data_IF_547205495707
#
_entry.id   IF_547205495707
#
_cell.length_a   1.000
_cell.length_b   1.000
_cell.length_c   1.000
_cell.angle_alpha   90.00
_cell.angle_beta   90.00
_cell.angle_gamma   90.00
#
_symmetry.space_group_name_H-M   'P 1'
#
loop_
_entity.id
_entity.type
_entity.pdbx_description
1 polymer ?
#
# COMPACT_ATOMS: atom_id res chain seq x y z
N UNK A 1 59.99 25.31 14.71
CA UNK A 1 61.00 25.20 13.48
C UNK A 1 61.11 23.78 13.40
N UNK A 2 60.32 23.85 11.86
CA UNK A 2 61.28 22.72 10.98
C UNK A 2 61.64 21.38 11.18
N UNK A 3 60.73 20.37 10.96
CA UNK A 3 60.70 19.84 9.40
C UNK A 3 61.58 18.89 8.75
N UNK A 4 61.13 17.48 8.43
CA UNK A 4 61.42 16.95 8.05
C UNK A 4 62.38 15.52 7.81
N UNK A 5 62.50 14.64 7.19
CA UNK A 5 63.19 13.51 6.75
C UNK A 5 62.90 12.14 7.29
N UNK A 6 62.87 10.61 6.58
CA UNK A 6 62.68 10.61 5.44
C UNK A 6 62.32 8.86 4.82
N UNK A 7 61.42 8.44 4.18
CA UNK A 7 61.55 6.76 3.13
C UNK A 7 61.82 5.70 4.22
N UNK A 8 61.27 4.71 3.75
CA UNK A 8 61.09 3.33 2.67
C UNK A 8 61.87 2.63 3.03
N UNK A 9 61.34 1.05 3.23
CA UNK A 9 60.42 0.56 2.10
C UNK A 9 60.73 -1.36 2.15
N UNK A 10 59.59 -1.94 1.98
CA UNK A 10 59.52 -3.17 1.45
C UNK A 10 60.46 -4.19 2.20
N UNK A 11 59.50 -5.21 2.82
CA UNK A 11 59.43 -6.87 2.25
C UNK A 11 59.21 -8.25 3.08
N UNK A 12 59.06 -9.20 1.94
CA UNK A 12 58.64 -10.54 2.28
C UNK A 12 57.90 -11.24 3.13
N UNK A 13 56.74 -11.88 2.72
CA UNK A 13 56.16 -13.15 3.47
C UNK A 13 55.52 -14.49 2.78
N UNK A 14 55.86 -14.78 1.82
CA UNK A 14 55.25 -16.46 1.83
C UNK A 14 54.20 -16.98 1.36
N UNK A 15 53.43 -17.64 0.45
CA UNK A 15 52.31 -18.04 0.14
C UNK A 15 52.26 -19.78 0.57
N UNK A 16 51.26 -20.16 0.82
CA UNK A 16 50.72 -21.66 0.74
C UNK A 16 49.29 -22.13 0.86
N UNK A 17 48.98 -22.53 -0.39
CA UNK A 17 47.59 -23.41 -0.56
C UNK A 17 47.87 -24.56 -0.04
N UNK A 18 46.72 -25.57 0.69
CA UNK A 18 46.71 -27.25 -0.46
C UNK A 18 45.38 -27.37 0.08
N UNK A 19 44.51 -27.44 -1.12
CA UNK A 19 44.64 -28.81 -1.86
C UNK A 19 43.14 -29.96 -1.14
N UNK A 20 42.17 -30.06 -2.08
CA UNK A 20 41.10 -30.85 -1.31
C UNK A 20 40.77 -32.34 -1.36
N UNK A 21 40.23 -32.43 -0.47
CA UNK A 21 39.39 -33.91 -0.07
C UNK A 21 37.81 -34.16 0.03
N UNK A 22 37.12 -34.71 -0.85
CA UNK A 22 36.05 -35.36 -0.91
C UNK A 22 35.51 -36.24 0.28
N UNK A 23 34.43 -35.99 1.02
CA UNK A 23 33.49 -37.25 0.77
C UNK A 23 32.37 -37.32 0.87
N UNK A 24 31.20 -37.45 0.36
CA UNK A 24 29.76 -37.54 0.65
C UNK A 24 29.53 -38.80 2.12
N UNK A 25 28.34 -38.39 2.28
CA UNK A 25 27.52 -39.11 3.34
C UNK A 25 25.85 -38.86 3.03
N UNK A 26 24.98 -40.09 3.34
CA UNK A 26 23.75 -39.31 2.54
C UNK A 26 22.83 -39.75 3.86
N UNK A 27 21.58 -39.21 4.26
CA UNK A 27 20.70 -39.76 4.55
C UNK A 27 20.43 -40.33 6.01
N UNK A 28 20.14 -39.38 7.38
CA UNK A 28 19.32 -39.87 8.47
C UNK A 28 18.10 -38.86 8.54
N UNK A 29 17.26 -39.45 8.31
CA UNK A 29 15.61 -38.82 8.23
C UNK A 29 15.37 -37.88 9.30
N UNK A 30 14.14 -37.34 9.51
CA UNK A 30 12.92 -36.36 10.32
C UNK A 30 13.98 -36.26 11.56
N UNK A 31 13.71 -34.58 11.51
CA UNK A 31 12.24 -33.73 12.03
C UNK A 31 12.41 -32.67 11.90
N UNK A 32 11.47 -31.64 11.85
CA UNK A 32 10.72 -30.18 12.32
C UNK A 32 10.62 -29.53 11.54
N UNK A 33 9.64 -29.31 10.94
CA UNK A 33 8.75 -28.00 10.49
C UNK A 33 9.98 -26.59 11.11
N UNK A 34 9.93 -26.24 9.11
CA UNK A 34 10.27 -24.50 9.92
C UNK A 34 9.49 -24.20 8.59
N UNK A 35 8.39 -23.46 9.35
CA UNK A 35 7.12 -22.90 8.39
C UNK A 35 7.61 -21.89 7.58
N UNK A 36 7.48 -22.02 6.76
CA UNK A 36 7.37 -21.01 5.56
C UNK A 36 6.67 -20.09 5.69
N UNK A 37 7.22 -18.47 6.26
CA UNK A 37 6.26 -17.52 6.10
C UNK A 37 5.51 -17.40 4.83
N UNK A 38 5.03 -17.65 4.47
CA UNK A 38 3.58 -17.36 3.35
C UNK A 38 3.39 -16.05 3.91
N UNK A 39 4.17 -14.89 4.23
CA UNK A 39 3.75 -13.46 3.36
C UNK A 39 3.16 -13.00 2.71
N UNK A 40 1.73 -13.46 2.90
CA UNK A 40 0.61 -12.34 1.48
C UNK A 40 0.69 -10.74 1.38
N UNK A 41 2.08 -10.32 1.83
CA UNK A 41 2.52 -9.10 1.27
C UNK A 41 2.91 -9.32 0.28
N UNK A 42 2.32 -9.24 -0.57
CA UNK A 42 2.74 -9.14 -2.69
C UNK A 42 3.73 -7.94 -2.53
N UNK A 43 4.37 -7.47 -2.85
CA UNK A 43 5.52 -6.40 -2.72
C UNK A 43 4.78 -5.83 -3.34
N UNK A 44 4.20 -4.54 -2.90
CA UNK A 44 3.37 -3.79 -3.93
C UNK A 44 4.21 -3.10 -4.73
N UNK A 45 4.28 -3.24 -6.31
CA UNK A 45 4.91 -2.74 -7.30
C UNK A 45 5.30 -1.20 -7.02
N UNK A 46 5.99 -0.81 -7.12
CA UNK A 46 6.21 0.77 -7.14
C UNK A 46 5.16 1.31 -8.91
N UNK A 47 4.04 2.28 -7.68
CA UNK A 47 3.39 3.07 -8.50
C UNK A 47 3.30 4.52 -9.70
N UNK A 48 3.23 3.65 -11.02
CA UNK A 48 3.65 4.81 -11.71
C UNK A 48 3.48 6.05 -11.47
N UNK A 49 4.33 7.57 -11.50
CA UNK A 49 4.09 8.73 -11.38
C UNK A 49 2.98 9.50 -11.89
N UNK A 50 2.06 10.33 -10.81
CA UNK A 50 1.11 10.59 -11.96
C UNK A 50 0.60 12.01 -10.96
N UNK A 51 -0.35 12.63 -11.33
CA UNK A 51 -1.04 13.74 -11.40
C UNK A 51 -1.40 13.78 -9.60
N UNK A 52 -1.57 13.16 -8.43
CA UNK A 52 -1.78 13.24 -7.36
C UNK A 52 -0.10 13.42 -6.36
N UNK A 53 -0.62 14.36 -5.71
CA UNK A 53 0.64 14.79 -5.05
C UNK A 53 1.10 14.38 -3.73
N UNK A 54 2.01 14.20 -3.30
CA UNK A 54 1.68 15.04 -1.36
C UNK A 54 2.99 15.49 -1.11
N UNK A 55 3.39 16.87 -0.32
CA UNK A 55 4.02 17.54 0.10
C UNK A 55 4.44 17.34 1.79
N UNK A 56 5.82 16.87 1.69
CA UNK A 56 5.56 17.06 3.34
C UNK A 56 6.98 18.29 3.59
N UNK A 57 7.48 18.23 4.78
CA UNK A 57 8.75 19.00 5.33
C UNK A 57 10.05 18.46 4.45
N UNK A 58 10.07 17.16 4.51
CA UNK A 58 10.98 16.05 3.76
C UNK A 58 11.40 15.90 2.27
N UNK A 59 10.05 16.17 1.07
CA UNK A 59 10.22 16.14 0.06
C UNK A 59 8.30 15.81 -0.19
N UNK A 60 8.53 16.12 -2.06
CA UNK A 60 7.55 15.48 -2.71
C UNK A 60 6.85 14.05 -2.78
N UNK A 61 6.07 13.83 -2.47
CA UNK A 61 6.14 12.09 -3.89
C UNK A 61 4.74 12.21 -4.54
N UNK A 62 4.75 11.07 -5.57
CA UNK A 62 3.98 11.70 -6.52
C UNK A 62 2.96 10.11 -6.70
N UNK A 63 1.90 9.91 -7.24
CA UNK A 63 0.74 8.67 -7.67
C UNK A 63 0.28 9.57 -8.81
N UNK A 64 -0.70 8.02 -9.22
CA UNK A 64 -1.55 8.29 -10.52
C UNK A 64 -2.88 9.00 -9.88
N UNK A 65 -3.55 8.77 -8.98
CA UNK A 65 -4.53 9.52 -8.15
C UNK A 65 -4.27 8.90 -6.73
N UNK A 66 -5.46 9.79 -5.78
CA UNK A 66 -6.13 9.52 -5.02
C UNK A 66 -7.29 8.12 -5.56
N UNK A 67 -6.92 7.17 -4.79
CA UNK A 67 -8.15 6.13 -4.63
C UNK A 67 -9.08 5.90 -3.87
N UNK A 68 -10.93 6.02 -4.20
CA UNK A 68 -11.87 5.48 -3.55
C UNK A 68 -12.03 3.98 -3.65
N UNK A 69 -12.12 2.74 -3.17
CA UNK A 69 -12.54 1.50 -3.82
C UNK A 69 -14.04 1.20 -2.92
N UNK A 70 -15.23 0.86 -3.25
CA UNK A 70 -16.20 0.42 -2.68
C UNK A 70 -15.91 -1.04 -3.28
N UNK A 71 -16.55 -2.01 -1.49
CA UNK A 71 -16.36 -3.29 -1.68
C UNK A 71 -17.75 -3.89 -1.72
N UNK A 72 -18.27 -4.25 -2.23
CA UNK A 72 -19.75 -5.70 -2.34
C UNK A 72 -19.99 -6.58 -1.66
N UNK A 73 -19.91 -6.53 -0.72
CA UNK A 73 -19.85 -8.10 0.72
C UNK A 73 -20.55 -9.44 -0.60
N UNK A 74 -21.80 -8.84 -1.30
CA UNK A 74 -23.01 -9.76 -0.79
C UNK A 74 -24.05 -9.13 -1.14
N UNK A 75 -25.68 -9.63 -1.22
CA UNK A 75 -27.18 -9.62 -1.05
C UNK A 75 -27.39 -9.68 0.42
N UNK A 76 -28.01 -9.24 0.74
CA UNK A 76 -28.19 -7.23 0.51
C UNK A 76 -26.82 -6.86 0.53
N UNK A 77 -26.42 -5.78 -0.10
CA UNK A 77 -25.50 -4.77 -0.09
C UNK A 77 -24.58 -4.57 0.64
N UNK A 78 -23.62 -5.42 1.82
CA UNK A 78 -22.82 -4.77 2.56
C UNK A 78 -21.62 -4.04 1.90
N UNK A 79 -21.40 -2.67 2.24
CA UNK A 79 -20.12 -1.58 1.23
C UNK A 79 -18.92 -1.80 2.58
N UNK A 80 -17.77 -2.12 2.10
CA UNK A 80 -16.64 -1.35 2.86
C UNK A 80 -16.50 -0.59 1.67
N UNK A 81 -16.27 0.50 2.41
CA UNK A 81 -15.66 2.18 1.60
C UNK A 81 -14.45 2.34 2.15
N UNK A 82 -13.31 2.57 0.82
CA UNK A 82 -11.84 2.61 1.78
C UNK A 82 -11.19 4.38 0.84
N UNK A 83 -10.37 5.21 1.42
CA UNK A 83 -10.06 6.41 0.27
C UNK A 83 -8.62 5.92 0.62
N UNK A 84 -7.81 5.52 -0.47
CA UNK A 84 -6.35 5.25 -0.06
C UNK A 84 -5.40 5.81 -1.06
N UNK A 85 -4.31 6.47 -0.82
CA UNK A 85 -3.48 7.07 -1.58
C UNK A 85 -2.07 5.85 -1.51
N UNK A 86 -0.93 5.64 -2.85
CA UNK A 86 -0.17 5.45 -2.44
C UNK A 86 1.51 6.08 -3.59
N UNK A 87 2.21 6.90 -2.81
CA UNK A 87 2.90 7.81 -3.52
C UNK A 87 4.15 7.72 -3.63
N UNK A 88 5.22 7.84 -4.32
CA UNK A 88 6.48 8.09 -4.31
C UNK A 88 7.45 8.72 -4.67
N UNK A 89 8.55 9.26 -4.41
CA UNK A 89 9.36 10.04 -4.64
C UNK A 89 10.45 9.60 -5.37
N UNK A 90 11.32 10.36 -6.03
CA UNK A 90 12.07 10.36 -7.47
C UNK A 90 13.36 9.12 -7.07
N UNK A 91 13.61 9.67 -4.91
CA UNK A 91 14.83 9.10 -4.35
C UNK A 91 14.31 7.34 -3.93
N UNK A 92 13.26 7.31 -4.08
CA UNK A 92 12.56 5.84 -3.69
C UNK A 92 12.05 5.65 -2.68
N UNK A 93 11.96 6.55 -1.76
CA UNK A 93 10.82 7.20 -0.46
C UNK A 93 9.45 6.73 -0.99
N UNK A 94 8.36 6.33 -0.09
CA UNK A 94 7.13 6.07 0.04
C UNK A 94 6.24 7.44 1.09
N UNK A 95 4.90 7.40 0.07
CA UNK A 95 3.80 7.34 1.34
C UNK A 95 2.78 7.02 0.95
N UNK A 96 1.90 6.10 1.85
CA UNK A 96 0.97 5.57 1.71
C UNK A 96 -0.11 6.16 2.80
N UNK A 97 -1.53 5.80 2.38
CA UNK A 97 -2.29 6.30 3.72
C UNK A 97 -3.52 4.88 3.05
N UNK A 98 -4.18 4.47 4.51
CA UNK A 98 -5.62 3.94 3.93
C UNK A 98 -6.64 4.57 4.75
N UNK A 99 -8.25 4.53 4.66
CA UNK A 99 -8.80 5.76 5.69
C UNK A 99 -10.10 4.74 5.31
N UNK A 100 -10.65 4.48 6.36
CA UNK A 100 -12.26 3.50 6.23
C UNK A 100 -13.34 5.33 6.31
N UNK A 101 -14.07 4.72 5.37
CA UNK A 101 -15.18 6.01 4.96
C UNK A 101 -16.69 4.85 5.41
N UNK A 102 -17.83 5.84 5.69
CA UNK A 102 -19.27 5.36 5.83
C UNK A 102 -19.37 6.23 4.68
N UNK A 103 -21.11 5.29 4.70
CA UNK A 103 -21.80 5.91 3.41
C UNK A 103 -22.17 7.64 3.85
N UNK A 104 -22.04 7.99 4.93
CA UNK A 104 -22.47 9.49 5.11
C UNK A 104 -21.12 10.28 4.03
N UNK A 105 -20.20 9.86 3.77
CA UNK A 105 -19.13 10.47 3.02
C UNK A 105 -19.09 10.70 1.57
N UNK A 106 -20.46 9.81 1.01
CA UNK A 106 -20.71 10.29 -0.48
C UNK A 106 -21.67 11.33 -0.21
N UNK A 107 -22.18 11.33 0.81
CA UNK A 107 -22.94 12.25 0.74
C UNK A 107 -22.02 14.00 0.94
N UNK A 108 -21.63 13.79 2.18
CA UNK A 108 -20.93 15.43 2.67
C UNK A 108 -19.23 15.72 1.72
N UNK A 109 -18.59 14.51 0.97
CA UNK A 109 -17.51 14.10 0.46
C UNK A 109 -16.73 14.75 1.25
N UNK A 110 -16.81 14.70 2.80
CA UNK A 110 -15.85 15.04 3.77
C UNK A 110 -15.80 13.53 4.73
N UNK A 111 -14.46 13.76 5.03
CA UNK A 111 -14.36 12.70 6.02
C UNK A 111 -13.30 13.52 7.06
N UNK A 112 -13.04 12.53 8.05
CA UNK A 112 -12.07 13.00 9.06
C UNK A 112 -11.74 11.57 9.83
N UNK A 113 -10.32 10.81 9.91
CA UNK A 113 -10.08 9.97 10.69
C UNK A 113 -9.05 10.31 11.43
N UNK A 114 -8.83 9.26 12.47
CA UNK A 114 -7.81 9.34 13.77
C UNK A 114 -6.44 8.30 13.01
N UNK A 115 -5.76 8.83 13.10
CA UNK A 115 -4.27 7.74 12.70
C UNK A 115 -3.96 6.47 14.23
N UNK A 116 -3.97 5.61 13.76
CA UNK A 116 -3.50 4.40 14.39
C UNK A 116 -2.38 3.40 13.71
N UNK A 117 -1.72 3.05 14.44
CA UNK A 117 -0.81 2.17 14.40
C UNK A 117 -0.74 0.22 14.34
N UNK A 118 -2.33 0.66 14.53
CA UNK A 118 -2.78 -1.05 14.29
C UNK A 118 -3.04 -1.63 12.56
N UNK A 119 -3.45 -2.33 12.09
CA UNK A 119 -3.90 -2.99 11.13
C UNK A 119 -5.31 -2.84 10.54
N UNK A 120 -6.07 -3.10 11.78
CA UNK A 120 -7.31 -2.98 11.60
C UNK A 120 -8.25 -1.69 11.65
N UNK A 121 -8.40 -1.51 10.18
CA UNK A 121 -9.29 -0.39 9.97
C UNK A 121 -11.07 -0.96 10.50
N UNK A 122 -11.18 0.62 10.81
CA UNK A 122 -12.66 0.67 11.15
C UNK A 122 -13.36 2.31 10.88
N UNK A 123 -14.48 2.49 10.74
CA UNK A 123 -14.61 4.09 10.60
C UNK A 123 -14.27 4.99 11.05
N UNK A 124 -13.99 6.00 10.81
CA UNK A 124 -13.16 6.67 11.11
C UNK A 124 -11.23 6.90 11.47
N UNK A 125 -11.11 5.76 11.24
CA UNK A 125 -9.55 5.07 10.90
C UNK A 125 -9.05 5.17 10.19
N UNK A 126 -7.50 5.85 10.10
CA UNK A 126 -6.62 5.99 9.17
C UNK A 126 -4.87 5.24 9.74
N UNK A 127 -4.66 4.63 8.71
CA UNK A 127 -3.09 4.51 8.64
C UNK A 127 -2.58 4.90 7.67
N UNK A 128 -1.27 5.73 8.33
CA UNK A 128 -0.55 5.87 7.50
C UNK A 128 1.34 5.74 7.41
N UNK A 129 1.81 5.37 6.40
CA UNK A 129 2.85 4.73 6.47
C UNK A 129 3.57 5.77 5.06
N UNK A 130 4.77 5.92 5.92
CA UNK A 130 5.74 6.66 4.94
C UNK A 130 7.28 6.01 5.32
N UNK A 131 7.92 6.23 4.40
CA UNK A 131 9.67 6.04 4.14
C UNK A 131 10.37 6.89 3.30
N UNK A 132 11.54 6.98 4.30
CA UNK A 132 12.89 8.28 3.42
C UNK A 132 13.68 6.92 2.75
N UNK A 133 14.11 7.73 1.87
CA UNK A 133 14.97 7.04 0.84
C UNK A 133 15.73 6.33 2.27
N UNK A 134 16.25 5.06 2.23
CA UNK A 134 17.56 3.91 2.46
C UNK A 134 17.52 4.04 4.12
N UNK A 135 15.66 5.12 4.94
CA UNK A 135 15.33 4.26 5.84
C UNK A 135 14.38 3.42 6.34
N UNK A 136 13.94 2.93 7.43
CA UNK A 136 12.93 2.40 7.60
C UNK A 136 11.80 3.11 7.69
N UNK A 137 10.94 1.88 7.63
CA UNK A 137 9.38 2.32 6.92
C UNK A 137 9.21 2.81 8.37
N UNK A 138 8.24 4.40 8.54
CA UNK A 138 7.40 4.44 10.05
C UNK A 138 6.02 4.91 9.39
N UNK A 139 5.40 3.81 10.92
CA UNK A 139 3.72 3.94 10.74
C UNK A 139 3.47 5.18 11.74
N UNK A 140 2.35 6.32 11.22
CA UNK A 140 2.27 6.72 12.15
C UNK A 140 1.11 6.47 13.22
N UNK A 141 1.27 6.46 14.29
CA UNK A 141 0.38 5.76 15.81
C UNK A 141 -0.25 6.90 16.06
N UNK A 142 -0.37 8.41 16.08
CA UNK A 142 -1.33 9.51 16.53
C UNK A 142 -1.37 10.48 15.26
N UNK A 143 -2.72 11.41 15.53
CA UNK A 143 -2.94 12.17 14.89
C UNK A 143 -4.28 12.18 13.92
N UNK A 144 -4.57 12.96 12.98
CA UNK A 144 -5.60 13.25 12.53
C UNK A 144 -5.07 13.25 10.75
N UNK A 145 -6.36 12.64 9.72
CA UNK A 145 -6.19 12.43 8.57
C UNK A 145 -7.39 13.21 7.69
N UNK A 146 -7.41 14.17 7.45
CA UNK A 146 -8.79 15.15 7.01
C UNK A 146 -8.50 14.95 5.63
N UNK A 147 -9.82 14.86 4.94
CA UNK A 147 -9.90 15.17 3.34
C UNK A 147 -11.17 15.67 3.21
N UNK A 148 -11.54 16.33 1.80
CA UNK A 148 -12.40 16.88 1.09
C UNK A 148 -12.45 16.66 -0.73
N UNK A 149 -13.62 15.92 -1.00
CA UNK A 149 -13.51 15.82 -2.68
C UNK A 149 -14.40 16.48 -2.94
N UNK A 150 -14.27 17.53 -4.23
CA UNK A 150 -14.85 18.96 -4.59
C UNK A 150 -14.68 17.78 -6.27
N UNK A 151 -15.95 18.23 -6.82
CA UNK A 151 -16.14 17.34 -8.08
C UNK A 151 -15.34 15.63 -7.89
N UNK A 152 -14.38 15.87 -9.36
CA UNK A 152 -13.13 14.71 -8.88
C UNK A 152 -11.62 14.95 -8.48
N UNK A 153 -12.15 16.18 -7.89
CA UNK A 153 -10.53 16.20 -7.17
C UNK A 153 -10.33 16.07 -5.36
N UNK A 154 -9.63 15.25 -5.49
CA UNK A 154 -8.88 15.25 -3.50
C UNK A 154 -8.21 16.08 -3.35
N UNK A 155 -8.44 16.63 -1.91
CA UNK A 155 -7.68 17.58 -1.05
C UNK A 155 -7.83 16.79 0.08
N UNK A 156 -6.04 16.68 1.05
CA UNK A 156 -6.32 16.35 2.59
C UNK A 156 -4.71 16.94 2.93
N UNK A 157 -5.00 16.20 4.20
CA UNK A 157 -3.69 16.83 5.19
C UNK A 157 -3.91 15.81 6.40
N UNK A 158 -2.89 15.58 6.58
CA UNK A 158 -2.02 14.63 7.99
C UNK A 158 -1.52 15.63 9.00
N UNK A 159 -1.99 15.55 9.73
CA UNK A 159 -1.63 16.55 11.47
C UNK A 159 -1.61 14.93 12.05
N UNK A 160 -0.09 15.81 13.11
CA UNK A 160 0.62 15.00 14.16
C UNK A 160 -0.79 15.45 15.24
N UNK A 161 -0.75 14.53 16.55
CA UNK A 161 -1.37 14.90 17.45
C UNK A 161 -1.02 16.11 18.31
N UNK A 162 0.58 16.83 18.08
CA UNK A 162 0.87 18.29 18.58
C UNK A 162 0.16 19.39 17.64
N UNK A 163 -1.11 19.15 16.63
CA UNK A 163 -1.88 20.14 15.47
C UNK A 163 -0.58 20.44 14.39
N UNK A 164 0.79 20.19 14.51
CA UNK A 164 1.53 20.47 13.40
C UNK A 164 1.05 19.41 11.69
N UNK A 165 0.90 19.87 10.90
CA UNK A 165 0.87 19.58 9.26
C UNK A 165 2.10 18.49 8.77
N UNK A 166 1.69 17.54 8.52
CA UNK A 166 2.72 16.19 8.13
C UNK A 166 2.70 16.33 6.66
N UNK A 167 2.01 16.38 6.41
CA UNK A 167 1.52 16.30 4.85
C UNK A 167 0.12 17.07 4.44
N UNK A 168 0.50 17.77 3.18
CA UNK A 168 -0.44 17.72 2.78
C UNK A 168 -0.92 16.96 1.05
N UNK A 169 -1.75 16.59 0.61
CA UNK A 169 -1.98 16.00 -0.46
C UNK A 169 -2.89 16.78 -1.39
N UNK A 170 -2.96 16.56 -2.95
CA UNK A 170 -4.14 16.94 -3.34
C UNK A 170 -4.02 15.87 -4.66
N UNK A 171 -4.75 15.67 -5.57
CA UNK A 171 -4.97 15.13 -6.75
C UNK A 171 -5.87 14.65 -7.42
N UNK A 172 -6.28 13.61 -8.49
CA UNK A 172 -7.93 13.45 -9.15
C UNK A 172 -7.94 12.19 -8.25
N UNK A 173 -8.96 12.06 -8.29
CA UNK A 173 -10.09 10.88 -7.53
C UNK A 173 -9.96 9.64 -8.69
N UNK A 174 -9.61 8.63 -8.45
CA UNK A 174 -10.39 7.44 -9.16
C UNK A 174 -11.28 6.61 -8.52
N UNK A 175 -11.94 6.21 -9.22
CA UNK A 175 -13.12 5.15 -8.17
C UNK A 175 -13.11 3.85 -8.80
N UNK A 176 -12.59 3.08 -7.89
CA UNK A 176 -12.62 1.52 -7.97
C UNK A 176 -13.67 0.75 -7.39
N UNK A 177 -14.68 -0.12 -8.32
CA UNK A 177 -15.76 -0.68 -7.69
C UNK A 177 -15.65 -2.03 -7.83
N UNK A 178 -15.53 -2.80 -6.42
CA UNK A 178 -15.62 -4.47 -6.21
C UNK A 178 -16.74 -5.08 -6.00
N UNK A 179 -17.19 -5.87 -6.77
CA UNK A 179 -18.42 -6.67 -6.71
C UNK A 179 -18.26 -8.53 -6.70
N UNK A 180 -19.73 -8.73 -6.52
CA UNK A 180 -19.44 -10.05 -6.53
C UNK A 180 -19.55 -10.49 -8.26
N UNK A 181 -18.92 -11.62 -8.52
CA UNK A 181 -19.02 -12.19 -10.16
C UNK A 181 -20.42 -12.21 -10.59
N UNK A 182 -21.36 -12.76 -9.84
CA UNK A 182 -22.39 -12.97 -9.76
C UNK A 182 -23.26 -11.71 -10.62
N UNK A 183 -22.47 -10.55 -10.45
CA UNK A 183 -23.51 -9.05 -10.43
C UNK A 183 -23.01 -8.69 -12.17
N UNK A 184 -21.73 -9.36 -12.91
CA UNK A 184 -21.44 -9.20 -13.98
C UNK A 184 -22.16 -9.93 -15.36
N UNK A 185 -22.82 -8.97 -15.67
CA UNK A 185 -23.86 -9.56 -16.73
C UNK A 185 -22.53 -10.16 -17.91
N UNK A 186 -22.95 -11.54 -18.29
CA UNK A 186 -21.79 -12.33 -19.07
C UNK A 186 -20.82 -11.74 -20.05
N UNK A 187 -21.29 -10.32 -20.65
CA UNK A 187 -20.48 -9.74 -21.90
C UNK A 187 -19.10 -8.77 -20.99
N UNK A 188 -19.50 -8.48 -19.63
CA UNK A 188 -18.32 -8.09 -18.72
C UNK A 188 -18.17 -9.16 -17.90
N UNK A 189 -18.41 -10.28 -17.37
CA UNK A 189 -17.75 -11.35 -16.54
C UNK A 189 -16.52 -11.44 -17.28
N UNK A 190 -15.15 -11.55 -16.53
CA UNK A 190 -14.00 -11.68 -16.39
C UNK A 190 -14.13 -13.50 -17.03
N UNK A 191 -13.57 -13.63 -18.24
CA UNK A 191 -13.47 -14.93 -18.95
C UNK A 191 -12.97 -15.84 -17.32
N UNK A 192 -13.84 -16.27 -17.02
CA UNK A 192 -13.61 -17.27 -15.87
C UNK A 192 -12.29 -17.97 -15.96
N UNK A 193 -11.52 -17.93 -14.90
CA UNK A 193 -10.26 -18.76 -14.43
C UNK A 193 -11.20 -19.59 -14.07
N UNK A 194 -10.57 -20.97 -13.71
CA UNK A 194 -11.03 -21.99 -12.90
C UNK A 194 -10.86 -21.47 -11.76
N UNK A 195 -12.12 -21.40 -10.75
CA UNK A 195 -12.06 -20.79 -9.65
C UNK A 195 -11.48 -21.34 -8.63
N UNK A 196 -10.79 -20.50 -8.19
CA UNK A 196 -9.65 -21.02 -7.11
C UNK A 196 -10.54 -21.24 -5.82
N UNK A 197 -10.73 -22.23 -5.14
CA UNK A 197 -11.64 -22.23 -4.25
C UNK A 197 -10.82 -22.06 -3.49
N UNK A 198 -11.60 -21.39 -2.35
CA UNK A 198 -10.87 -19.98 -1.08
C UNK A 198 -10.14 -21.21 -0.52
N UNK A 199 -8.97 -20.87 -0.31
CA UNK A 199 -7.72 -21.93 0.40
C UNK A 199 -8.27 -22.07 1.71
N UNK A 200 -9.05 -20.99 2.22
CA UNK A 200 -9.22 -21.05 3.60
C UNK A 200 -10.80 -20.27 3.82
N UNK A 201 -11.71 -20.61 4.73
CA UNK A 201 -12.84 -19.99 4.89
C UNK A 201 -13.15 -18.84 5.08
N UNK A 202 -11.74 -18.13 5.75
CA UNK A 202 -11.33 -16.78 5.72
C UNK A 202 -11.50 -15.91 4.97
N UNK A 203 -11.24 -16.52 3.12
CA UNK A 203 -10.93 -15.68 2.22
C UNK A 203 -12.13 -14.54 2.15
N UNK A 204 -12.97 -14.67 2.64
CA UNK A 204 -14.30 -14.11 2.16
C UNK A 204 -15.24 -14.57 0.32
N UNK A 205 -16.11 -13.96 0.00
CA UNK A 205 -16.08 -14.58 -1.36
C UNK A 205 -15.82 -13.90 -1.78
N UNK A 206 -15.22 -14.16 -3.04
CA UNK A 206 -14.49 -14.15 -4.63
C UNK A 206 -15.09 -12.60 -4.93
N UNK A 207 -14.43 -11.45 -4.94
CA UNK A 207 -14.85 -10.22 -5.78
C UNK A 207 -13.97 -10.09 -6.82
N UNK A 208 -14.56 -9.07 -7.63
CA UNK A 208 -13.83 -8.49 -8.81
C UNK A 208 -13.85 -7.37 -9.20
N UNK A 209 -12.99 -6.52 -9.47
CA UNK A 209 -13.39 -5.21 -10.09
C UNK A 209 -14.32 -5.14 -11.57
N UNK A 210 -14.81 -4.33 -11.40
CA UNK A 210 -16.20 -3.58 -12.62
C UNK A 210 -15.54 -2.73 -12.96
N UNK A 211 -14.51 -3.00 -14.05
CA UNK A 211 -13.72 -1.96 -14.51
C UNK A 211 -14.83 -1.04 -15.41
N UNK A 212 -15.99 -1.84 -15.94
CA UNK A 212 -17.03 -1.07 -16.90
C UNK A 212 -17.84 -0.15 -16.09
N UNK A 213 -17.20 -0.33 -14.81
CA UNK A 213 -18.96 0.58 -14.16
C UNK A 213 -20.18 0.16 -14.32
N UNK A 214 -20.43 -1.26 -14.89
CA UNK A 214 -21.84 -1.95 -15.76
C UNK A 214 -22.77 -2.08 -14.64
N UNK A 215 -22.34 -2.28 -13.58
CA UNK A 215 -23.36 -2.45 -12.14
C UNK A 215 -24.11 -1.11 -11.60
N UNK A 216 -25.54 -1.40 -11.45
CA UNK A 216 -26.48 -0.28 -10.74
C UNK A 216 -25.43 0.74 -9.80
N UNK A 217 -25.06 -0.29 -8.95
CA UNK A 217 -24.39 -0.08 -7.47
C UNK A 217 -23.01 0.51 -8.07
N UNK A 218 -22.72 0.07 -8.83
CA UNK A 218 -20.94 0.64 -9.10
C UNK A 218 -21.19 2.31 -10.30
N UNK A 219 -22.22 2.26 -11.00
CA UNK A 219 -22.83 3.54 -11.49
C UNK A 219 -23.14 4.36 -10.49
N UNK A 220 -24.02 3.95 -9.50
CA UNK A 220 -24.14 4.86 -8.64
C UNK A 220 -23.17 5.61 -7.70
N UNK A 221 -22.74 4.91 -7.56
CA UNK A 221 -21.23 5.04 -6.60
C UNK A 221 -20.36 6.10 -7.23
N UNK A 222 -20.30 6.14 -8.54
CA UNK A 222 -18.96 6.72 -9.59
C UNK A 222 -19.95 8.11 -9.78
N UNK A 223 -21.24 7.80 -9.90
CA UNK A 223 -22.07 9.32 -10.35
C UNK A 223 -22.39 10.11 -9.02
N UNK A 224 -21.32 9.72 -7.72
CA UNK A 224 -21.19 10.68 -7.05
C UNK A 224 -20.52 11.55 -6.82
N UNK A 225 -18.98 11.14 -7.90
CA UNK A 225 -17.75 11.59 -7.99
C UNK A 225 -17.42 12.28 -9.00
N UNK A 226 -18.66 11.99 -9.98
CA UNK A 226 -18.52 13.07 -11.48
C UNK A 226 -19.29 14.30 -11.23
#
# INVERSE_FOLDING_TARGET
MRHAVLMAALLLGACAKPREERVLSREALASSSAVKPSSSAAAELPQPRGAATVRTDMGTYSAPSVRFSADFLGDPPVTLMLVALSAQSEDGGYWRFRMSVDEKFLKSKRATARLIPQTALGPGLAIVDYQLPKEPPVTMDEGTLELTVTGNQVRGEVRLKDGRVRANFEGPLTVECWVPPAWLSGANAPAAPPVPAPSSPEDGPVRVLDEAQATSQCQSVAAVFR
#
